data_IF_661853362054
#
_entry.id   IF_661853362054
#
_cell.length_a   1.000
_cell.length_b   1.000
_cell.length_c   1.000
_cell.angle_alpha   90.00
_cell.angle_beta   90.00
_cell.angle_gamma   90.00
#
_symmetry.space_group_name_H-M   'P 1'
#
loop_
_entity.id
_entity.type
_entity.pdbx_description
1 polymer ?
#
# COMPACT_ATOMS: atom_id res chain seq x y z
N UNK A 1 25.51 -11.99 -8.47
CA UNK A 1 25.13 -10.89 -7.60
C UNK A 1 24.50 -9.84 -8.46
N UNK A 2 24.17 -10.20 -9.45
CA UNK A 2 23.52 -9.43 -10.41
C UNK A 2 21.57 -9.65 -10.60
N UNK A 3 21.34 -10.97 -9.95
CA UNK A 3 20.75 -11.66 -10.24
C UNK A 3 18.95 -11.25 -9.55
N UNK A 4 19.29 -10.99 -7.77
CA UNK A 4 18.77 -11.01 -6.54
C UNK A 4 18.12 -9.46 -7.07
N UNK A 5 19.05 -8.71 -6.99
CA UNK A 5 18.56 -7.38 -7.70
C UNK A 5 17.65 -6.76 -8.59
N UNK A 6 17.27 -7.96 -9.43
CA UNK A 6 16.40 -7.69 -10.56
C UNK A 6 15.24 -8.03 -10.11
N UNK A 7 15.15 -9.55 -9.06
CA UNK A 7 13.54 -10.28 -9.14
C UNK A 7 12.78 -9.04 -7.81
N UNK A 8 13.77 -8.11 -7.29
CA UNK A 8 13.12 -7.10 -6.08
C UNK A 8 12.58 -6.25 -6.68
N UNK A 9 13.28 -6.20 -7.81
CA UNK A 9 12.56 -4.47 -8.46
C UNK A 9 11.66 -4.80 -8.99
N UNK A 10 11.01 -6.11 -9.48
CA UNK A 10 9.88 -6.76 -10.45
C UNK A 10 9.19 -7.16 -9.39
N UNK A 11 9.32 -7.66 -8.48
CA UNK A 11 8.40 -7.30 -7.57
C UNK A 11 8.08 -6.24 -6.78
N UNK A 12 8.86 -5.18 -6.81
CA UNK A 12 8.58 -3.84 -6.43
C UNK A 12 7.46 -3.35 -7.24
N UNK A 13 7.48 -3.56 -8.55
CA UNK A 13 6.76 -3.08 -9.54
C UNK A 13 5.32 -3.68 -9.33
N UNK A 14 5.23 -5.30 -9.47
CA UNK A 14 3.91 -5.70 -9.53
C UNK A 14 3.23 -4.95 -7.95
N UNK A 15 4.12 -5.07 -6.71
CA UNK A 15 3.16 -4.20 -5.34
C UNK A 15 2.45 -2.91 -5.89
N UNK A 16 3.61 -1.95 -6.74
CA UNK A 16 2.66 -0.94 -7.44
C UNK A 16 1.69 -0.82 -7.86
N UNK A 17 1.80 -1.99 -8.99
CA UNK A 17 0.38 -2.19 -9.96
C UNK A 17 -0.79 -2.41 -8.93
N UNK A 18 -0.74 -3.17 -8.63
CA UNK A 18 -1.78 -3.90 -7.39
C UNK A 18 -2.55 -2.54 -6.23
N UNK A 19 -1.38 -1.72 -5.74
CA UNK A 19 -1.74 -0.24 -5.19
C UNK A 19 -2.72 0.79 -5.77
N UNK A 20 -1.70 0.59 -6.87
CA UNK A 20 -2.59 1.57 -8.33
C UNK A 20 -4.19 1.07 -8.60
N UNK A 21 -4.53 -0.01 -8.76
CA UNK A 21 -5.58 -0.81 -8.74
C UNK A 21 -6.38 -0.70 -7.69
N UNK A 22 -6.43 -0.81 -6.58
CA UNK A 22 -6.53 -0.44 -5.89
C UNK A 22 -6.67 1.23 -5.05
N UNK A 23 -6.24 2.09 -5.57
CA UNK A 23 -6.28 3.57 -5.30
C UNK A 23 -7.80 4.25 -6.45
N UNK A 24 -7.33 3.38 -7.62
CA UNK A 24 -8.61 3.72 -9.00
C UNK A 24 -10.12 2.92 -8.01
N UNK A 25 -10.15 1.86 -7.83
CA UNK A 25 -11.47 1.34 -6.69
C UNK A 25 -11.44 2.09 -5.65
N UNK A 26 -10.15 3.12 -5.55
CA UNK A 26 -11.55 3.93 -3.87
C UNK A 26 -11.93 4.99 -4.63
N UNK A 27 -11.13 5.58 -5.88
CA UNK A 27 -11.72 6.90 -6.32
C UNK A 27 -12.51 6.66 -7.06
N UNK A 28 -12.98 5.43 -7.54
CA UNK A 28 -14.37 4.99 -8.03
C UNK A 28 -15.35 5.20 -7.19
N UNK A 29 -15.17 4.60 -5.94
CA UNK A 29 -16.27 4.99 -4.44
C UNK A 29 -15.95 6.45 -4.03
N UNK A 30 -15.57 7.49 -4.77
CA UNK A 30 -15.49 8.93 -4.63
C UNK A 30 -14.12 9.76 -3.45
N UNK A 31 -13.36 8.67 -3.75
CA UNK A 31 -11.81 9.33 -3.28
C UNK A 31 -10.96 9.81 -4.14
N UNK A 32 -11.37 10.74 -4.64
CA UNK A 32 -10.37 11.23 -6.18
C UNK A 32 -8.85 11.30 -5.94
N UNK A 33 -8.58 11.78 -4.45
CA UNK A 33 -7.02 11.99 -4.69
C UNK A 33 -6.72 10.96 -3.86
N UNK A 34 -6.60 9.56 -3.78
CA UNK A 34 -5.95 8.36 -3.25
C UNK A 34 -4.98 8.01 -4.20
N UNK A 35 -4.02 7.87 -4.09
CA UNK A 35 -2.31 7.17 -4.64
C UNK A 35 -1.44 5.88 -4.41
N UNK A 36 -1.55 5.13 -5.55
CA UNK A 36 -0.61 4.08 -4.99
C UNK A 36 0.13 4.20 -3.64
N UNK A 37 0.99 5.25 -3.99
CA UNK A 37 1.97 5.44 -2.49
C UNK A 37 1.10 5.55 -1.02
N UNK A 38 -0.64 6.41 -1.23
CA UNK A 38 -0.87 5.90 0.23
C UNK A 38 -1.40 4.95 0.55
N UNK A 39 -2.05 3.89 -0.50
CA UNK A 39 -2.30 2.81 -0.16
C UNK A 39 -1.25 1.78 0.09
N UNK A 40 0.05 2.35 -0.27
CA UNK A 40 1.23 1.19 -0.05
C UNK A 40 1.97 1.72 1.46
N UNK A 41 1.67 2.91 1.94
CA UNK A 41 1.86 3.09 3.12
C UNK A 41 1.22 3.19 4.24
N UNK A 42 -0.65 2.85 3.55
CA UNK A 42 -1.26 2.62 4.73
C UNK A 42 -1.10 1.18 5.06
N UNK A 43 -0.94 0.26 3.91
CA UNK A 43 -0.50 -1.52 3.75
C UNK A 43 0.73 -1.44 4.77
N UNK A 44 1.79 -1.11 4.78
CA UNK A 44 2.91 -1.58 5.39
C UNK A 44 3.35 -0.60 6.42
N UNK A 45 2.27 0.20 7.01
CA UNK A 45 2.55 0.62 8.55
C UNK A 45 3.14 0.07 9.63
N UNK A 46 2.71 -1.52 9.45
CA UNK A 46 2.96 -2.38 10.16
C UNK A 46 4.13 -3.66 9.90
N UNK A 47 4.69 -3.44 9.28
CA UNK A 47 5.60 -4.42 8.55
C UNK A 47 7.05 -3.75 9.03
N UNK A 48 6.91 -2.57 8.78
CA UNK A 48 8.36 -2.20 9.80
C UNK A 48 8.52 -3.11 11.27
N UNK A 49 7.26 -3.33 12.05
CA UNK A 49 7.37 -4.00 13.26
C UNK A 49 7.13 -5.47 13.23
N UNK A 50 6.61 -5.90 12.26
CA UNK A 50 6.37 -7.52 12.13
C UNK A 50 7.99 -7.93 11.24
N UNK A 51 8.28 -7.37 10.97
CA UNK A 51 9.55 -7.71 9.33
C UNK A 51 8.86 -8.11 8.53
N UNK A 52 9.65 -8.46 7.53
CA UNK A 52 9.25 -8.55 5.87
C UNK A 52 8.27 -9.66 5.65
N UNK A 53 6.64 -9.36 5.61
CA UNK A 53 5.59 -10.39 5.23
C UNK A 53 6.05 -11.52 4.13
N UNK A 54 5.41 -12.48 4.31
CA UNK A 54 5.25 -13.15 2.59
C UNK A 54 4.38 -12.72 1.46
N UNK A 55 4.82 -13.38 0.90
CA UNK A 55 3.72 -12.13 -0.76
C UNK A 55 2.92 -12.00 -0.61
N UNK A 56 1.98 -13.60 -0.19
CA UNK A 56 0.67 -13.76 0.09
C UNK A 56 0.02 -12.54 0.82
N UNK A 57 0.46 -12.71 2.14
CA UNK A 57 0.57 -11.52 3.08
C UNK A 57 0.16 -10.20 2.41
N UNK A 58 1.12 -9.81 1.89
CA UNK A 58 1.21 -8.24 0.92
C UNK A 58 -0.02 -8.27 -0.26
N UNK A 59 -0.32 -9.06 -0.87
CA UNK A 59 -1.49 -9.24 -1.87
C UNK A 59 -2.49 -9.24 -1.29
N UNK A 60 -3.11 -9.61 -0.17
CA UNK A 60 -4.12 -9.96 0.78
C UNK A 60 -4.40 -8.72 1.45
N UNK A 61 -3.12 -7.89 2.07
CA UNK A 61 -3.45 -6.95 2.68
C UNK A 61 -3.63 -5.91 1.57
N UNK A 62 -3.32 -5.83 0.58
CA UNK A 62 -3.79 -4.53 -0.60
C UNK A 62 -5.11 -4.90 -1.15
N UNK A 63 -5.70 -5.84 -1.29
CA UNK A 63 -7.03 -6.14 -1.97
C UNK A 63 -7.63 -6.09 -0.75
N UNK A 64 -7.70 -6.65 0.27
CA UNK A 64 -8.33 -6.46 1.08
C UNK A 64 -8.62 -4.99 2.39
N UNK A 65 -7.66 -4.55 2.10
CA UNK A 65 -8.05 -2.98 2.43
C UNK A 65 -9.26 -2.11 2.18
N UNK A 66 -10.04 -1.65 3.17
CA UNK A 66 -11.36 -1.29 3.36
C UNK A 66 -10.84 -0.14 3.17
N UNK A 67 -11.48 1.23 2.59
CA UNK A 67 -11.94 2.08 2.47
C UNK A 67 -11.78 3.18 3.85
N UNK A 68 -12.47 2.28 4.82
CA UNK A 68 -13.06 2.71 6.30
C UNK A 68 -11.77 3.05 7.07
N UNK A 69 -10.59 1.24 6.89
CA UNK A 69 -9.12 1.29 7.04
C UNK A 69 -8.00 2.44 6.93
N UNK A 70 -8.54 2.87 5.37
CA UNK A 70 -7.41 3.83 4.74
C UNK A 70 -7.91 5.27 5.51
N UNK A 71 -9.18 5.94 5.61
CA UNK A 71 -9.76 7.20 6.15
C UNK A 71 -9.13 7.06 7.67
N UNK A 72 -9.06 5.93 8.28
CA UNK A 72 -8.49 6.38 9.86
C UNK A 72 -7.40 6.85 9.66
N UNK A 73 -6.71 5.82 8.85
CA UNK A 73 -5.05 5.94 8.67
C UNK A 73 -4.67 7.59 8.36
N UNK A 74 -5.24 8.16 7.09
CA UNK A 74 -5.11 9.26 6.61
C UNK A 74 -5.54 10.88 7.45
N UNK A 75 -6.69 10.27 8.33
CA UNK A 75 -7.24 11.10 9.42
C UNK A 75 -5.89 11.05 10.10
N UNK A 76 -5.44 10.20 11.27
CA UNK A 76 -3.95 10.18 12.13
C UNK A 76 -3.35 10.67 11.36
N UNK A 77 -2.56 10.60 10.10
CA UNK A 77 -1.53 10.99 9.31
C UNK A 77 -1.40 12.47 9.68
N UNK A 78 -3.43 12.93 8.93
CA UNK A 78 -3.26 14.21 9.15
C UNK A 78 -3.03 15.24 10.53
N UNK A 79 -3.24 14.46 11.84
CA UNK A 79 -2.82 14.46 13.18
C UNK A 79 -2.01 14.72 13.55
N UNK A 80 -1.22 14.18 13.05
CA UNK A 80 0.55 13.56 13.08
C UNK A 80 1.70 14.85 12.67
N UNK A 81 0.49 15.08 11.84
CA UNK A 81 1.61 16.44 10.53
C UNK A 81 2.45 15.83 9.67
N UNK A 82 2.59 14.68 9.28
CA UNK A 82 3.40 13.80 8.57
C UNK A 82 2.72 13.98 6.86
N UNK A 83 3.20 15.30 6.30
CA UNK A 83 3.77 15.91 4.89
C UNK A 83 5.28 15.91 4.75
#
# INVERSE_FOLDING_TARGET
MESEGKDQAELDKEFEAMCLSKAEEFRLLGYEYVTAQDIWECVSRNYGKEGTPALHRIVNDIYSLKVTTYMNYVTIAMYKGLK
#
